data_IF_910760596499
#
_entry.id   IF_910760596499
#
_cell.length_a   1.000
_cell.length_b   1.000
_cell.length_c   1.000
_cell.angle_alpha   90.00
_cell.angle_beta   90.00
_cell.angle_gamma   90.00
#
_symmetry.space_group_name_H-M   'P 1'
#
loop_
_entity.id
_entity.type
_entity.pdbx_description
1 polymer ?
#
# COMPACT_ATOMS: atom_id res chain seq x y z
N UNK A 1 -4.12 -15.70 -13.85
CA UNK A 1 -2.70 -15.84 -14.34
C UNK A 1 -3.60 -16.96 -15.43
N UNK A 2 -4.29 -16.44 -16.84
CA UNK A 2 -5.10 -17.27 -17.87
C UNK A 2 -4.60 -16.33 -18.83
N UNK A 3 -3.84 -15.00 -18.99
CA UNK A 3 -3.72 -14.86 -20.35
C UNK A 3 -2.88 -14.86 -21.09
N UNK A 4 -1.60 -15.00 -20.66
CA UNK A 4 -0.37 -14.85 -21.67
C UNK A 4 0.81 -16.46 -21.97
N UNK A 5 -0.79 -17.44 -22.27
CA UNK A 5 -0.43 -18.07 -23.25
C UNK A 5 -0.47 -17.37 -24.58
N UNK A 6 0.75 -17.22 -25.16
CA UNK A 6 0.64 -17.39 -26.35
C UNK A 6 0.10 -18.27 -27.32
N UNK A 7 -0.95 -18.21 -27.78
CA UNK A 7 -1.75 -19.49 -28.52
C UNK A 7 -2.29 -18.40 -29.42
N UNK A 8 -2.24 -19.25 -30.99
CA UNK A 8 -2.32 -18.55 -31.61
C UNK A 8 -3.98 -18.80 -31.94
N UNK A 9 -4.71 -18.44 -31.21
CA UNK A 9 -5.69 -18.56 -31.16
C UNK A 9 -6.96 -17.24 -30.96
N UNK A 10 -8.07 -17.34 -31.32
CA UNK A 10 -9.02 -16.09 -32.04
C UNK A 10 -9.61 -15.75 -30.39
N UNK A 11 -9.76 -14.49 -30.65
CA UNK A 11 -10.01 -13.62 -29.67
C UNK A 11 -11.57 -14.42 -28.61
N UNK A 12 -12.00 -15.15 -29.62
CA UNK A 12 -13.52 -16.10 -28.93
C UNK A 12 -12.95 -17.02 -28.38
N UNK A 13 -12.42 -17.75 -28.88
CA UNK A 13 -11.71 -19.00 -27.81
C UNK A 13 -10.93 -18.77 -26.88
N UNK A 14 -10.08 -17.60 -27.10
CA UNK A 14 -9.69 -16.76 -25.97
C UNK A 14 -10.35 -16.74 -24.13
N UNK A 15 -11.14 -15.70 -24.76
CA UNK A 15 -12.55 -15.29 -23.96
C UNK A 15 -13.03 -16.77 -23.43
N UNK A 16 -13.81 -17.69 -24.17
CA UNK A 16 -14.07 -18.99 -23.82
C UNK A 16 -13.35 -19.45 -22.73
N UNK A 17 -12.29 -19.86 -23.10
CA UNK A 17 -11.09 -20.43 -22.28
C UNK A 17 -11.36 -19.47 -21.01
N UNK A 18 -11.16 -18.52 -20.53
CA UNK A 18 -10.84 -17.61 -19.48
C UNK A 18 -12.09 -17.77 -18.82
N UNK A 19 -13.06 -17.71 -19.66
CA UNK A 19 -14.85 -17.78 -18.94
C UNK A 19 -14.76 -18.94 -17.76
N UNK A 20 -14.19 -20.48 -19.00
CA UNK A 20 -14.75 -21.07 -18.50
C UNK A 20 -13.63 -22.02 -16.82
N UNK A 21 -12.48 -21.18 -17.00
CA UNK A 21 -11.50 -21.09 -16.14
C UNK A 21 -11.92 -20.06 -14.71
N UNK A 22 -12.85 -19.26 -14.77
CA UNK A 22 -13.17 -17.97 -14.13
C UNK A 22 -14.16 -18.70 -13.15
N UNK A 23 -14.88 -19.57 -14.28
CA UNK A 23 -16.00 -20.54 -13.92
C UNK A 23 -15.64 -20.98 -12.60
N UNK A 24 -15.30 -22.66 -13.25
CA UNK A 24 -14.35 -23.31 -12.45
C UNK A 24 -13.58 -22.74 -11.34
N UNK A 25 -13.02 -21.72 -11.27
CA UNK A 25 -12.68 -21.28 -9.85
C UNK A 25 -13.05 -20.77 -8.92
N UNK A 26 -14.17 -20.29 -9.32
CA UNK A 26 -15.38 -19.27 -8.89
C UNK A 26 -16.31 -20.76 -7.99
N UNK A 27 -16.69 -21.55 -8.57
CA UNK A 27 -17.27 -22.96 -8.18
C UNK A 27 -16.38 -23.81 -7.33
N UNK A 28 -15.20 -23.62 -7.21
CA UNK A 28 -14.03 -24.43 -6.41
C UNK A 28 -14.22 -23.54 -5.22
N UNK A 29 -14.13 -22.21 -5.31
CA UNK A 29 -13.98 -21.25 -4.31
C UNK A 29 -14.73 -21.34 -3.27
N UNK A 30 -16.11 -20.95 -4.03
CA UNK A 30 -17.69 -21.10 -3.33
C UNK A 30 -17.32 -22.37 -2.79
N UNK A 31 -17.64 -23.33 -2.90
CA UNK A 31 -17.35 -24.29 -2.21
C UNK A 31 -16.54 -24.71 -1.04
N UNK A 32 -15.34 -24.53 -0.66
CA UNK A 32 -14.20 -24.54 0.20
C UNK A 32 -14.54 -23.31 1.08
N UNK A 33 -15.55 -22.14 0.66
CA UNK A 33 -15.07 -21.16 1.40
C UNK A 33 -17.47 -21.44 2.00
N UNK A 34 -17.62 -22.16 1.74
CA UNK A 34 -19.12 -22.87 1.83
C UNK A 34 -18.73 -23.26 2.90
N UNK A 35 -18.15 -25.24 2.84
CA UNK A 35 -17.94 -25.77 3.81
C UNK A 35 -17.01 -24.91 4.81
N UNK A 36 -15.93 -24.09 4.50
CA UNK A 36 -15.34 -23.96 6.19
C UNK A 36 -16.41 -22.61 6.88
N UNK A 37 -17.43 -21.84 5.93
CA UNK A 37 -18.43 -21.10 7.20
C UNK A 37 -19.17 -21.97 7.45
N UNK A 38 -19.49 -23.04 6.90
CA UNK A 38 -20.94 -24.35 7.96
C UNK A 38 -20.14 -24.66 8.72
N UNK A 39 -18.57 -24.58 9.20
CA UNK A 39 -17.89 -25.41 10.28
C UNK A 39 -17.32 -23.86 11.43
N UNK A 40 -16.83 -23.12 10.75
CA UNK A 40 -16.46 -22.19 11.73
C UNK A 40 -16.94 -21.04 11.86
N UNK A 41 -17.64 -20.73 10.93
CA UNK A 41 -18.43 -19.13 10.70
C UNK A 41 -19.68 -19.03 11.97
N UNK A 42 -19.14 -19.02 13.30
CA UNK A 42 -19.87 -18.90 14.88
C UNK A 42 -18.59 -17.55 15.11
N UNK A 43 -19.31 -16.99 15.76
CA UNK A 43 -19.08 -16.06 16.55
C UNK A 43 -18.78 -15.98 18.23
N UNK A 44 -18.13 -16.00 18.82
CA UNK A 44 -18.73 -15.87 20.10
C UNK A 44 -17.78 -14.75 20.84
N UNK A 45 -19.17 -14.21 21.26
CA UNK A 45 -19.54 -13.01 21.95
C UNK A 45 -19.12 -13.23 23.30
N UNK A 46 -18.06 -12.04 24.54
CA UNK A 46 -18.16 -12.64 26.02
C UNK A 46 -19.25 -11.69 26.58
N UNK A 47 -20.77 -12.23 26.90
CA UNK A 47 -21.71 -11.38 27.39
C UNK A 47 -21.30 -11.35 28.86
N UNK A 48 -21.61 -10.33 29.63
CA UNK A 48 -22.10 -10.40 31.19
C UNK A 48 -23.51 -10.74 31.22
N UNK A 49 -24.18 -12.12 31.66
CA UNK A 49 -25.56 -12.15 31.82
C UNK A 49 -25.61 -11.44 33.46
N UNK A 50 -26.78 -10.52 33.27
CA UNK A 50 -26.98 -9.59 34.30
C UNK A 50 -28.36 -10.33 34.72
N UNK A 51 -28.52 -11.09 36.15
CA UNK A 51 -30.12 -11.24 36.17
C UNK A 51 -30.53 -10.70 37.46
N UNK A 52 -31.47 -9.74 37.20
CA UNK A 52 -31.82 -9.18 38.65
C UNK A 52 -32.84 -9.67 39.16
N UNK A 53 -33.39 -10.01 40.40
CA UNK A 53 -34.68 -9.83 40.91
C UNK A 53 -35.53 -8.98 40.93
N UNK A 54 -36.63 -9.14 40.55
CA UNK A 54 -38.02 -7.84 40.89
C UNK A 54 -37.85 -8.39 42.49
N UNK A 55 -37.57 -6.97 43.37
CA UNK A 55 -37.88 -7.14 44.64
C UNK A 55 -39.38 -5.76 44.78
N UNK A 56 -40.23 -6.88 45.78
CA UNK A 56 -41.54 -5.98 46.22
C UNK A 56 -41.02 -4.38 46.83
N UNK A 57 -41.27 -3.16 46.50
CA UNK A 57 -41.44 -2.19 47.30
C UNK A 57 -41.80 -2.11 48.29
N UNK A 58 -41.01 -1.53 49.77
CA UNK A 58 -41.19 -2.04 50.76
C UNK A 58 -42.37 -1.45 51.25
N UNK A 59 -42.92 -0.66 50.22
CA UNK A 59 -44.40 0.13 50.66
C UNK A 59 -44.65 0.98 49.89
N UNK A 60 -46.04 0.11 49.42
CA UNK A 60 -47.14 1.11 48.06
C UNK A 60 -47.37 2.21 47.82
N UNK A 61 -47.50 2.88 49.27
CA UNK A 61 -47.52 4.34 49.38
C UNK A 61 -46.19 5.31 49.35
N UNK A 62 -45.28 4.95 49.46
CA UNK A 62 -44.30 6.21 49.22
C UNK A 62 -43.21 6.22 48.58
N UNK A 63 -44.00 6.14 46.87
CA UNK A 63 -43.54 6.82 45.65
C UNK A 63 -42.91 7.69 45.74
N UNK A 64 -43.63 8.86 46.28
CA UNK A 64 -43.10 10.58 46.72
C UNK A 64 -41.84 10.25 47.45
N UNK A 65 -41.33 9.51 48.10
CA UNK A 65 -40.18 9.43 49.49
C UNK A 65 -38.83 9.18 48.67
N UNK A 66 -39.27 8.74 47.19
CA UNK A 66 -38.10 8.43 46.22
C UNK A 66 -37.44 9.28 45.12
N UNK A 67 -36.08 9.89 45.96
CA UNK A 67 -35.89 10.79 45.07
C UNK A 67 -34.32 10.46 44.90
N UNK A 68 -33.45 11.35 43.24
CA UNK A 68 -32.82 11.12 43.00
C UNK A 68 -31.43 10.90 44.54
N UNK A 69 -31.43 11.38 45.26
CA UNK A 69 -31.08 11.20 46.36
C UNK A 69 -31.39 10.25 47.89
N UNK A 70 -31.97 9.73 47.58
CA UNK A 70 -32.85 8.41 47.67
C UNK A 70 -33.42 7.02 46.85
N UNK A 71 -32.55 6.51 46.35
CA UNK A 71 -32.94 5.62 45.66
C UNK A 71 -33.24 4.28 46.45
N UNK A 72 -34.43 3.56 45.89
CA UNK A 72 -35.11 2.29 46.42
C UNK A 72 -34.19 1.12 46.08
N UNK A 73 -33.16 0.97 45.84
CA UNK A 73 -31.87 0.15 46.00
C UNK A 73 -30.62 0.70 46.86
N UNK A 74 -29.81 -0.29 47.81
CA UNK A 74 -28.83 0.28 48.71
C UNK A 74 -27.64 -1.21 48.44
N UNK A 75 -26.54 -0.99 48.00
CA UNK A 75 -25.36 0.31 48.32
C UNK A 75 -25.40 0.98 46.83
N UNK A 76 -25.74 2.63 47.18
CA UNK A 76 -25.35 3.55 45.72
C UNK A 76 -24.05 3.64 45.62
N UNK A 77 -23.27 2.41 44.82
CA UNK A 77 -22.16 3.06 43.85
C UNK A 77 -22.95 3.36 42.48
N UNK A 78 -23.16 4.51 42.20
CA UNK A 78 -23.43 4.85 41.09
C UNK A 78 -22.22 4.37 39.97
N UNK A 79 -22.68 3.26 39.94
CA UNK A 79 -21.61 2.41 39.10
C UNK A 79 -22.81 1.30 38.23
N UNK A 80 -22.85 1.04 37.20
CA UNK A 80 -23.92 0.12 36.26
C UNK A 80 -23.34 -1.11 37.28
N UNK A 81 -24.46 -2.18 37.34
CA UNK A 81 -24.57 -3.58 37.52
C UNK A 81 -23.95 -4.48 37.21
N UNK A 82 -22.86 -4.45 35.80
CA UNK A 82 -21.91 -4.90 35.02
C UNK A 82 -20.61 -4.60 35.67
N UNK A 83 -20.50 -3.97 36.43
CA UNK A 83 -19.19 -3.31 36.99
C UNK A 83 -19.11 -4.10 38.31
N UNK A 84 -20.23 -4.63 39.28
CA UNK A 84 -20.39 -5.24 39.96
C UNK A 84 -20.39 -6.34 40.42
N UNK A 85 -20.60 -6.85 38.81
CA UNK A 85 -21.06 -8.40 38.84
C UNK A 85 -19.70 -9.30 38.70
N UNK A 86 -19.98 -10.61 39.38
CA UNK A 86 -18.63 -11.51 39.82
C UNK A 86 -17.57 -11.68 38.72
N UNK A 87 -16.94 -12.25 38.25
CA UNK A 87 -16.19 -12.76 37.00
C UNK A 87 -16.81 -13.99 36.56
N UNK A 88 -17.54 -14.70 37.21
CA UNK A 88 -18.11 -15.76 36.97
C UNK A 88 -19.28 -15.84 36.18
N UNK A 89 -19.88 -14.26 36.36
CA UNK A 89 -20.89 -13.98 35.32
C UNK A 89 -20.93 -13.63 34.02
N UNK A 90 -19.62 -14.08 33.70
CA UNK A 90 -18.88 -13.50 32.43
C UNK A 90 -19.49 -15.77 31.77
N UNK A 91 -19.99 -14.96 30.44
CA UNK A 91 -20.55 -16.37 29.99
C UNK A 91 -20.19 -15.63 28.02
N UNK A 92 -20.01 -16.75 27.19
CA UNK A 92 -20.13 -16.50 25.83
C UNK A 92 -21.58 -16.98 24.72
N UNK A 93 -21.69 -15.71 24.39
CA UNK A 93 -22.49 -15.85 23.57
C UNK A 93 -22.29 -16.11 22.61
N UNK A 94 -23.09 -17.15 21.65
CA UNK A 94 -22.38 -17.62 20.61
C UNK A 94 -23.56 -16.98 19.25
N UNK A 95 -22.94 -16.37 17.94
CA UNK A 95 -23.75 -16.28 17.02
C UNK A 95 -23.05 -16.17 15.64
N UNK A 96 -24.07 -16.70 15.02
CA UNK A 96 -23.65 -17.04 13.43
C UNK A 96 -23.25 -15.64 12.92
N UNK A 97 -22.17 -15.83 12.09
CA UNK A 97 -21.49 -14.12 11.47
C UNK A 97 -22.38 -14.66 10.02
N UNK A 98 -22.78 -13.26 9.44
CA UNK A 98 -23.38 -13.70 7.87
C UNK A 98 -22.40 -14.24 6.95
N UNK A 99 -22.47 -14.68 5.81
CA UNK A 99 -21.65 -15.08 5.11
C UNK A 99 -20.66 -14.10 4.50
N UNK A 100 -21.23 -13.22 3.75
CA UNK A 100 -19.86 -11.65 3.28
C UNK A 100 -19.35 -11.45 4.37
N UNK A 101 -19.49 -11.37 5.60
CA UNK A 101 -18.46 -11.20 7.07
C UNK A 101 -17.75 -11.90 7.49
N UNK A 102 -17.97 -13.84 7.08
CA UNK A 102 -17.16 -14.49 7.32
C UNK A 102 -15.93 -14.42 6.06
N UNK A 103 -16.36 -14.46 4.66
CA UNK A 103 -15.61 -14.23 3.50
C UNK A 103 -14.97 -13.00 3.87
N UNK A 104 -14.86 -11.66 4.53
CA UNK A 104 -14.37 -10.30 4.37
C UNK A 104 -13.20 -10.73 5.90
N UNK A 105 -13.75 -11.75 6.69
CA UNK A 105 -12.80 -11.77 7.65
C UNK A 105 -11.81 -12.94 7.37
N UNK A 106 -11.75 -14.26 6.51
CA UNK A 106 -11.42 -14.68 6.22
C UNK A 106 -9.89 -13.97 4.93
N UNK A 107 -10.47 -12.98 4.32
CA UNK A 107 -9.81 -12.14 3.26
C UNK A 107 -9.00 -11.30 3.89
N UNK A 108 -9.49 -10.43 5.49
CA UNK A 108 -8.76 -9.84 6.49
C UNK A 108 -7.53 -10.63 7.14
N UNK A 109 -7.62 -11.56 7.84
CA UNK A 109 -6.37 -12.14 7.95
C UNK A 109 -5.14 -12.37 6.99
N UNK A 110 -5.31 -12.92 6.00
CA UNK A 110 -4.38 -13.30 4.69
C UNK A 110 -3.89 -11.92 4.58
N UNK A 111 -4.96 -10.60 4.19
CA UNK A 111 -4.62 -9.22 4.01
C UNK A 111 -3.74 -8.42 5.14
N UNK A 112 -4.16 -8.72 6.60
CA UNK A 112 -3.13 -8.42 7.60
C UNK A 112 -1.90 -8.95 7.57
N UNK A 113 -1.70 -9.50 7.44
CA UNK A 113 -0.34 -10.60 7.28
C UNK A 113 0.68 -9.51 6.23
N UNK A 114 0.21 -9.58 4.97
CA UNK A 114 0.31 -8.91 3.44
C UNK A 114 0.92 -7.68 4.15
N UNK A 115 -0.65 -6.34 4.98
CA UNK A 115 -0.41 -4.92 5.17
C UNK A 115 0.58 -4.60 6.20
N UNK A 116 0.89 -5.48 7.00
CA UNK A 116 2.04 -5.56 8.12
C UNK A 116 3.20 -5.74 7.43
N UNK A 117 3.60 -6.27 6.29
CA UNK A 117 4.76 -6.78 5.76
C UNK A 117 4.60 -5.14 4.68
N UNK A 118 4.05 -4.97 3.93
CA UNK A 118 4.14 -4.04 2.78
C UNK A 118 3.38 -2.50 3.47
N UNK A 119 2.36 -2.04 4.20
CA UNK A 119 2.13 -0.78 5.01
C UNK A 119 3.53 -0.68 6.15
N UNK A 120 3.72 -1.40 6.47
CA UNK A 120 5.08 -1.48 7.68
C UNK A 120 6.18 -0.93 6.71
N UNK A 121 6.80 -1.69 5.77
CA UNK A 121 7.94 -0.80 5.16
C UNK A 121 7.69 0.15 4.77
N UNK A 122 6.07 0.13 3.73
CA UNK A 122 5.46 1.53 3.17
C UNK A 122 5.82 2.82 3.64
N UNK A 123 5.30 3.08 4.53
CA UNK A 123 4.88 3.85 5.37
C UNK A 123 6.19 4.92 5.52
N UNK A 124 7.49 3.86 6.26
CA UNK A 124 9.00 4.98 6.31
C UNK A 124 9.29 4.92 4.95
N UNK A 125 9.08 3.92 3.69
CA UNK A 125 9.70 4.26 2.37
C UNK A 125 9.08 5.51 1.42
N UNK A 126 7.91 5.65 1.40
CA UNK A 126 7.15 6.32 0.50
C UNK A 126 7.50 8.17 1.02
N UNK A 127 7.65 8.48 2.12
CA UNK A 127 8.35 9.88 1.97
C UNK A 127 9.68 10.06 2.14
N UNK A 128 10.80 8.81 2.61
CA UNK A 128 12.07 9.13 2.60
C UNK A 128 12.25 9.15 0.78
N UNK A 129 11.56 7.96 0.04
CA UNK A 129 12.03 7.70 -1.25
C UNK A 129 11.90 9.25 -1.97
N UNK A 130 10.37 9.95 -1.62
CA UNK A 130 10.41 11.01 -2.42
C UNK A 130 11.33 12.09 -2.21
N UNK A 131 11.70 12.20 -1.21
CA UNK A 131 13.28 13.39 -0.41
C UNK A 131 14.02 12.91 -1.00
N UNK A 132 14.68 11.38 -0.91
CA UNK A 132 15.31 11.26 -1.81
C UNK A 132 15.79 11.14 -3.02
N UNK A 133 14.71 11.24 -3.50
CA UNK A 133 14.36 11.74 -5.14
C UNK A 133 14.94 12.97 -5.57
N UNK A 134 14.37 14.06 -4.33
CA UNK A 134 14.82 15.25 -5.08
C UNK A 134 16.05 15.83 -4.77
N UNK A 135 16.84 15.05 -3.57
CA UNK A 135 18.06 15.39 -3.06
C UNK A 135 19.63 14.61 -4.20
N UNK A 136 18.87 13.31 -5.11
CA UNK A 136 19.66 12.87 -5.68
C UNK A 136 19.71 13.44 -7.33
N UNK A 137 18.60 13.95 -7.42
CA UNK A 137 18.35 14.75 -8.73
C UNK A 137 19.78 15.40 -9.36
N UNK A 138 19.92 14.96 -10.77
CA UNK A 138 20.88 15.45 -11.74
C UNK A 138 21.04 17.11 -11.38
N UNK A 139 21.88 17.83 -11.33
CA UNK A 139 22.09 19.02 -10.92
C UNK A 139 23.15 19.56 -12.27
N UNK A 140 23.55 19.12 -13.01
CA UNK A 140 24.29 18.99 -14.09
C UNK A 140 23.58 19.05 -15.22
N UNK A 141 23.00 20.44 -16.20
CA UNK A 141 22.92 20.38 -17.76
C UNK A 141 24.02 19.91 -18.20
N UNK A 142 23.79 18.38 -19.19
CA UNK A 142 25.01 17.84 -20.04
C UNK A 142 24.61 18.93 -21.12
N UNK A 143 25.89 18.96 -21.50
CA UNK A 143 25.79 20.10 -22.92
C UNK A 143 25.62 18.70 -24.05
N UNK A 144 25.06 18.92 -25.12
CA UNK A 144 24.29 18.04 -26.03
C UNK A 144 25.78 17.09 -26.59
N UNK A 145 26.91 17.49 -26.87
CA UNK A 145 27.88 16.83 -27.72
C UNK A 145 28.12 16.13 -26.40
N UNK A 146 27.90 15.87 -25.03
CA UNK A 146 28.31 15.14 -24.28
C UNK A 146 27.03 14.23 -24.15
N UNK A 147 25.71 14.27 -23.95
CA UNK A 147 24.86 13.77 -24.17
C UNK A 147 24.81 12.99 -25.53
N UNK A 148 25.37 13.40 -26.92
CA UNK A 148 25.21 12.02 -28.12
C UNK A 148 26.40 11.36 -27.88
N UNK A 149 27.69 11.42 -27.28
CA UNK A 149 28.77 10.72 -26.25
C UNK A 149 28.05 9.73 -25.75
N UNK A 150 27.60 10.03 -24.59
CA UNK A 150 27.35 9.07 -23.67
C UNK A 150 25.70 8.44 -24.34
N UNK A 151 25.28 8.95 -25.00
CA UNK A 151 24.04 7.94 -25.63
C UNK A 151 24.92 7.32 -26.81
N UNK A 152 25.37 7.00 -27.53
CA UNK A 152 26.30 6.07 -28.39
C UNK A 152 27.03 5.51 -27.47
N UNK A 153 27.39 5.78 -26.10
CA UNK A 153 28.10 4.67 -25.28
C UNK A 153 27.20 3.38 -25.00
N UNK A 154 26.17 4.02 -24.25
CA UNK A 154 24.54 3.28 -24.31
C UNK A 154 24.27 2.05 -25.15
N UNK A 155 24.14 3.13 -26.03
CA UNK A 155 23.81 1.82 -27.45
C UNK A 155 24.42 1.34 -27.92
N UNK A 156 26.17 1.02 -27.44
CA UNK A 156 27.29 0.39 -27.79
C UNK A 156 26.74 -1.27 -26.85
N UNK A 157 26.37 -0.87 -25.94
CA UNK A 157 26.15 -1.79 -24.97
C UNK A 157 25.08 -2.45 -24.64
N UNK A 158 24.04 -1.33 -25.21
CA UNK A 158 22.71 -2.43 -25.83
C UNK A 158 22.69 -3.17 -26.60
N UNK A 159 23.33 -2.98 -27.71
CA UNK A 159 24.16 -3.52 -28.83
C UNK A 159 24.48 -4.96 -28.27
N UNK A 160 25.71 -5.02 -27.08
CA UNK A 160 26.35 -6.08 -26.87
C UNK A 160 24.85 -7.23 -26.14
N UNK A 161 24.50 -6.37 -25.23
CA UNK A 161 23.57 -7.36 -24.02
C UNK A 161 22.61 -7.74 -25.18
N UNK A 162 21.72 -7.00 -26.29
CA UNK A 162 21.04 -7.81 -27.05
C UNK A 162 21.84 -9.19 -27.76
N UNK A 163 22.63 -8.79 -28.43
CA UNK A 163 23.76 -10.40 -28.88
C UNK A 163 23.77 -11.79 -27.77
N UNK A 164 24.06 -11.07 -26.46
CA UNK A 164 24.08 -11.90 -25.25
C UNK A 164 22.83 -12.65 -24.93
N UNK A 165 21.45 -11.58 -24.98
CA UNK A 165 20.32 -12.27 -24.88
C UNK A 165 19.92 -13.04 -25.92
N UNK A 166 20.39 -12.97 -27.49
CA UNK A 166 20.09 -14.00 -28.49
C UNK A 166 21.02 -15.30 -28.71
N UNK A 167 22.35 -15.11 -28.20
CA UNK A 167 22.74 -16.27 -27.51
C UNK A 167 22.04 -17.42 -26.22
N UNK A 168 21.91 -16.49 -25.52
CA UNK A 168 21.12 -17.39 -24.98
C UNK A 168 19.87 -17.76 -25.36
N UNK A 169 19.00 -17.56 -26.29
CA UNK A 169 18.00 -17.77 -26.72
C UNK A 169 18.19 -18.65 -27.32
N UNK A 170 19.40 -19.16 -27.91
CA UNK A 170 19.69 -20.53 -29.19
C UNK A 170 20.11 -21.84 -28.35
N UNK A 171 20.80 -21.17 -27.02
CA UNK A 171 20.42 -22.50 -25.72
C UNK A 171 19.44 -22.44 -25.62
N UNK A 172 18.51 -22.12 -25.34
CA UNK A 172 17.21 -22.35 -24.45
C UNK A 172 16.72 -23.19 -25.66
N UNK A 173 16.77 -23.03 -27.25
CA UNK A 173 15.95 -23.87 -28.00
C UNK A 173 16.74 -24.89 -28.35
N UNK A 174 18.13 -24.98 -28.31
CA UNK A 174 18.87 -26.51 -28.25
C UNK A 174 18.50 -27.09 -26.50
N UNK A 175 17.88 -26.81 -26.10
CA UNK A 175 17.22 -27.15 -24.86
C UNK A 175 17.74 -28.14 -23.54
N UNK A 176 19.13 -26.98 -23.58
CA UNK A 176 20.09 -26.82 -22.23
C UNK A 176 19.38 -25.93 -21.02
N UNK A 177 18.36 -26.56 -20.85
CA UNK A 177 17.58 -25.46 -19.30
C UNK A 177 18.78 -25.75 -18.18
N UNK A 178 20.07 -25.54 -18.07
CA UNK A 178 20.63 -26.10 -16.75
C UNK A 178 20.82 -24.82 -15.63
N UNK A 179 21.29 -25.25 -14.63
CA UNK A 179 21.96 -24.09 -13.54
C UNK A 179 22.65 -22.93 -13.90
N UNK A 180 23.45 -23.01 -15.27
CA UNK A 180 24.40 -22.14 -15.40
C UNK A 180 23.56 -20.81 -16.65
N UNK A 181 22.36 -21.76 -17.24
CA UNK A 181 21.44 -20.50 -18.53
C UNK A 181 20.75 -20.31 -17.59
N UNK A 182 20.25 -20.26 -16.26
CA UNK A 182 19.66 -19.60 -15.32
C UNK A 182 20.37 -19.14 -14.58
N UNK A 183 21.44 -18.56 -14.50
CA UNK A 183 22.65 -17.77 -13.91
C UNK A 183 22.68 -16.69 -15.22
N UNK A 184 23.01 -16.74 -15.86
CA UNK A 184 23.62 -16.18 -17.22
C UNK A 184 22.36 -15.48 -17.66
N UNK A 185 20.88 -15.71 -17.93
CA UNK A 185 19.81 -14.99 -17.82
C UNK A 185 19.76 -14.11 -16.90
N UNK A 186 19.88 -14.33 -15.63
CA UNK A 186 19.53 -13.44 -14.26
C UNK A 186 20.61 -12.40 -14.82
N UNK A 187 21.57 -12.69 -15.26
CA UNK A 187 23.00 -11.55 -15.07
C UNK A 187 22.35 -10.74 -16.46
N UNK A 188 21.68 -11.37 -17.56
CA UNK A 188 21.83 -10.71 -18.69
C UNK A 188 20.69 -9.65 -18.22
N UNK A 189 19.18 -10.21 -17.39
CA UNK A 189 18.56 -9.27 -17.16
C UNK A 189 18.88 -8.11 -16.15
N UNK A 190 19.45 -8.61 -14.99
CA UNK A 190 20.36 -7.65 -13.75
C UNK A 190 21.04 -6.23 -14.63
N UNK A 191 21.31 -6.74 -16.07
CA UNK A 191 22.58 -5.69 -17.03
C UNK A 191 21.65 -4.90 -17.63
N UNK A 192 20.41 -5.49 -18.54
CA UNK A 192 19.48 -4.99 -18.97
C UNK A 192 18.52 -3.69 -17.70
N UNK A 193 18.34 -4.11 -16.36
CA UNK A 193 17.60 -3.40 -16.09
C UNK A 193 18.79 -1.84 -15.52
N UNK A 194 20.09 -2.31 -15.60
CA UNK A 194 20.79 -1.00 -15.26
C UNK A 194 21.17 -0.17 -16.06
N UNK A 195 21.20 -0.70 -17.12
CA UNK A 195 21.00 -0.03 -18.88
C UNK A 195 19.88 0.84 -18.88
N UNK A 196 18.50 0.51 -18.27
CA UNK A 196 17.26 0.84 -18.63
C UNK A 196 17.27 2.12 -17.30
N UNK A 197 17.93 2.06 -16.36
CA UNK A 197 18.32 2.97 -15.83
C UNK A 197 19.15 3.90 -16.10
N UNK A 198 20.43 3.42 -16.48
CA UNK A 198 21.35 4.50 -16.75
C UNK A 198 20.58 5.49 -18.08
N UNK A 199 19.83 4.80 -19.33
CA UNK A 199 19.12 5.39 -19.91
C UNK A 199 18.13 6.66 -19.46
N UNK A 200 17.11 5.81 -18.73
CA UNK A 200 16.33 6.99 -17.73
C UNK A 200 17.44 8.31 -17.20
N UNK A 201 18.43 7.79 -16.64
CA UNK A 201 19.18 8.65 -15.73
C UNK A 201 19.56 9.94 -17.29
N UNK A 202 20.03 9.36 -18.09
CA UNK A 202 20.52 10.34 -19.37
C UNK A 202 19.41 11.16 -19.77
N UNK A 203 17.87 10.30 -20.05
CA UNK A 203 17.13 11.81 -20.36
C UNK A 203 16.08 12.11 -19.33
N UNK A 204 16.35 12.09 -17.97
CA UNK A 204 15.95 12.54 -16.97
C UNK A 204 16.96 14.34 -16.84
N UNK A 205 18.40 13.98 -17.61
CA UNK A 205 19.65 15.19 -17.66
C UNK A 205 19.45 15.99 -18.85
N UNK A 206 18.45 15.59 -19.77
CA UNK A 206 18.76 15.92 -21.02
C UNK A 206 16.95 15.78 -21.85
N UNK A 207 16.08 16.29 -20.67
CA UNK A 207 14.63 16.67 -21.21
C UNK A 207 14.28 16.76 -22.67
N UNK A 208 14.94 17.48 -23.19
CA UNK A 208 14.65 17.83 -24.74
C UNK A 208 14.20 16.89 -25.45
N UNK A 209 15.14 15.61 -25.08
CA UNK A 209 14.54 14.79 -25.94
C UNK A 209 15.76 14.83 -27.48
N UNK A 210 16.05 13.95 -28.28
CA UNK A 210 16.42 13.71 -29.66
C UNK A 210 15.18 14.44 -30.54
N UNK A 211 14.78 15.68 -30.64
CA UNK A 211 14.42 15.84 -31.18
C UNK A 211 14.80 15.90 -32.66
N UNK A 212 14.70 14.33 -33.36
CA UNK A 212 14.97 13.87 -34.41
C UNK A 212 15.08 15.49 -35.63
N UNK A 213 16.59 15.25 -35.98
CA UNK A 213 16.68 16.09 -37.08
C UNK A 213 15.74 15.62 -38.01
N UNK A 214 14.27 15.82 -38.26
CA UNK A 214 13.04 16.14 -39.24
C UNK A 214 13.48 17.69 -40.24
N UNK A 215 14.52 17.67 -40.38
CA UNK A 215 14.13 19.61 -40.83
C UNK A 215 15.65 20.05 -41.68
N UNK A 216 16.61 18.45 -42.43
CA UNK A 216 17.33 18.80 -43.32
C UNK A 216 17.03 18.70 -44.89
N UNK A 217 15.68 18.82 -44.70
CA UNK A 217 15.03 19.04 -46.26
C UNK A 217 14.13 20.12 -46.48
N UNK A 218 14.01 20.85 -45.91
CA UNK A 218 13.27 22.34 -46.53
C UNK A 218 13.81 23.64 -45.90
N UNK A 219 15.66 24.19 -46.52
CA UNK A 219 15.77 25.24 -47.19
C UNK A 219 15.31 25.59 -48.58
N UNK A 220 14.84 26.82 -48.51
CA UNK A 220 15.96 27.68 -48.92
C UNK A 220 14.98 29.15 -49.47
N UNK A 221 13.63 29.78 -48.54
CA UNK A 221 12.78 31.19 -48.76
C UNK A 221 12.22 31.17 -48.13
N UNK A 222 11.93 30.67 -46.89
CA UNK A 222 11.00 31.49 -46.00
C UNK A 222 11.70 31.77 -44.63
N UNK A 223 12.87 31.91 -45.06
CA UNK A 223 13.91 32.02 -43.83
C UNK A 223 14.15 33.14 -42.79
N UNK A 224 13.12 33.94 -42.79
CA UNK A 224 13.50 35.47 -41.77
C UNK A 224 12.46 35.85 -40.97
N UNK A 225 10.97 35.96 -41.27
CA UNK A 225 10.01 36.06 -40.96
C UNK A 225 9.29 35.16 -39.56
N UNK A 226 8.99 33.26 -40.57
CA UNK A 226 8.44 32.48 -39.68
C UNK A 226 10.08 31.60 -38.35
N UNK A 227 10.87 32.23 -38.94
CA UNK A 227 11.85 31.82 -37.85
C UNK A 227 11.67 32.07 -36.36
N UNK A 228 11.55 33.29 -36.21
CA UNK A 228 11.62 34.02 -35.12
C UNK A 228 10.27 33.75 -34.34
N UNK A 229 8.90 33.23 -35.17
CA UNK A 229 7.67 32.75 -34.33
C UNK A 229 8.27 31.28 -34.03
N UNK A 230 8.52 30.32 -34.61
CA UNK A 230 8.33 28.63 -34.75
C UNK A 230 9.95 29.19 -33.60
N UNK A 231 11.17 29.57 -33.43
CA UNK A 231 11.93 30.12 -32.12
C UNK A 231 11.22 29.72 -31.23
N UNK A 232 10.46 30.98 -30.76
CA UNK A 232 9.59 31.43 -29.91
C UNK A 232 9.22 30.10 -29.76
N UNK A 233 8.14 29.71 -30.41
CA UNK A 233 6.94 28.54 -30.10
C UNK A 233 8.09 27.24 -29.50
N UNK A 234 9.23 27.16 -30.10
CA UNK A 234 10.22 26.10 -29.83
C UNK A 234 10.53 26.00 -28.33
N UNK A 235 11.33 27.58 -27.61
CA UNK A 235 11.75 27.88 -26.79
C UNK A 235 10.52 28.04 -25.30
N UNK A 236 9.73 28.45 -25.96
CA UNK A 236 8.31 28.04 -25.15
C UNK A 236 7.94 26.84 -24.40
N UNK A 237 8.49 25.55 -25.55
CA UNK A 237 8.12 24.35 -25.24
C UNK A 237 9.20 23.40 -24.00
N UNK A 238 10.52 24.01 -24.58
CA UNK A 238 11.65 23.75 -24.27
C UNK A 238 11.46 24.38 -22.60
N UNK A 239 10.87 25.63 -22.39
CA UNK A 239 11.35 26.01 -21.04
C UNK A 239 10.17 25.55 -20.27
N UNK A 240 9.06 25.43 -20.74
CA UNK A 240 7.48 24.90 -20.21
C UNK A 240 8.10 23.27 -19.85
N UNK A 241 8.32 22.18 -20.76
CA UNK A 241 8.90 20.88 -19.95
C UNK A 241 10.08 21.41 -18.91
N UNK A 242 11.08 21.90 -19.15
CA UNK A 242 11.93 21.70 -17.83
C UNK A 242 11.63 22.34 -16.84
N UNK A 243 10.50 23.45 -17.25
CA UNK A 243 9.82 23.78 -15.79
C UNK A 243 8.94 22.93 -14.97
N UNK A 244 8.01 21.95 -15.70
CA UNK A 244 7.70 20.92 -14.97
C UNK A 244 8.57 20.01 -14.42
N UNK A 245 9.57 19.85 -15.20
CA UNK A 245 10.26 18.37 -14.41
C UNK A 245 11.36 19.24 -12.82
N UNK A 246 11.11 20.64 -12.87
CA UNK A 246 11.67 21.21 -11.58
C UNK A 246 10.58 21.35 -11.06
N UNK A 247 9.28 21.75 -11.54
CA UNK A 247 7.91 21.51 -10.35
C UNK A 247 7.69 20.34 -10.00
N UNK A 248 7.96 19.37 -11.01
CA UNK A 248 7.67 17.98 -10.27
C UNK A 248 8.79 17.34 -8.94
N UNK A 249 9.61 17.83 -9.23
CA UNK A 249 11.20 17.48 -8.39
C UNK A 249 10.67 18.25 -6.56
N UNK A 250 10.78 19.57 -7.03
CA UNK A 250 9.50 20.41 -6.03
C UNK A 250 8.64 19.50 -5.07
N UNK A 251 7.14 19.17 -5.83
CA UNK A 251 6.44 18.33 -5.32
C UNK A 251 6.74 17.31 -5.07
N UNK A 252 7.48 16.31 -5.20
CA UNK A 252 7.97 15.43 -5.11
C UNK A 252 8.40 15.61 -3.33
N UNK A 253 9.44 16.89 -3.32
CA UNK A 253 9.75 17.03 -1.57
C UNK A 253 8.82 17.26 -0.88
N UNK A 254 8.03 17.92 -1.47
CA UNK A 254 6.94 19.14 -0.56
C UNK A 254 5.84 17.80 -0.39
N UNK A 255 5.32 16.73 -1.06
CA UNK A 255 4.83 15.52 -0.77
C UNK A 255 5.91 13.98 0.40
N UNK A 256 6.85 14.74 -0.09
CA UNK A 256 7.74 13.65 0.83
C UNK A 256 7.78 14.37 2.11
N UNK A 257 7.77 15.18 2.71
CA UNK A 257 7.96 16.03 4.01
C UNK A 257 6.56 15.97 4.72
N UNK A 258 5.66 16.34 3.63
CA UNK A 258 3.57 16.05 4.17
C UNK A 258 3.59 14.61 4.37
N UNK A 259 4.30 13.67 3.58
CA UNK A 259 4.14 12.39 4.04
C UNK A 259 4.70 11.80 5.01
N UNK A 260 6.10 12.42 5.54
CA UNK A 260 7.03 12.31 6.64
C UNK A 260 6.18 12.47 8.27
N UNK A 261 5.91 13.97 8.08
CA UNK A 261 4.86 14.27 9.06
C UNK A 261 3.72 13.20 9.55
N UNK A 262 3.12 12.61 8.29
CA UNK A 262 1.67 12.12 8.27
C UNK A 262 2.06 10.76 9.02
N UNK A 263 3.02 10.34 8.87
CA UNK A 263 3.93 8.98 8.37
C UNK A 263 4.39 9.14 10.23
N UNK A 264 5.17 9.89 11.01
CA UNK A 264 5.41 9.82 12.12
C UNK A 264 4.10 10.12 12.91
N UNK A 265 2.86 10.50 13.10
CA UNK A 265 1.61 11.21 12.89
C UNK A 265 0.98 9.66 12.86
N UNK A 266 1.03 8.86 11.99
CA UNK A 266 0.49 7.22 11.77
C UNK A 266 1.50 6.38 13.16
N UNK A 267 2.48 6.59 12.65
CA UNK A 267 3.48 5.78 13.89
C UNK A 267 2.67 6.21 15.36
N UNK A 268 3.02 7.48 15.55
CA UNK A 268 2.58 7.94 16.84
C UNK A 268 0.99 7.61 17.31
N UNK A 269 0.33 7.68 16.45
CA UNK A 269 -1.37 6.88 16.69
C UNK A 269 -1.07 5.36 17.59
N UNK A 270 -0.75 4.66 16.54
CA UNK A 270 -0.47 3.67 16.82
C UNK A 270 0.13 2.69 18.33
N UNK A 271 1.11 3.55 18.49
CA UNK A 271 1.83 3.18 19.99
C UNK A 271 0.96 4.11 20.94
N UNK A 272 0.72 5.29 20.95
CA UNK A 272 -0.06 5.94 22.10
C UNK A 272 -1.52 4.86 22.12
N UNK A 273 -2.49 4.67 21.00
CA UNK A 273 -3.90 4.25 21.06
C UNK A 273 -3.92 2.76 20.72
N UNK A 274 -3.00 2.04 20.42
CA UNK A 274 -3.38 0.54 19.64
C UNK A 274 -2.40 -0.42 21.05
N UNK A 275 -1.03 -0.13 21.15
CA UNK A 275 -0.31 -0.73 21.62
C UNK A 275 -0.24 -0.87 23.23
N UNK A 276 -0.88 0.30 23.68
CA UNK A 276 -0.99 0.35 25.42
C UNK A 276 -2.34 0.02 26.08
N UNK A 277 -2.40 -0.66 26.93
CA UNK A 277 -3.55 -1.11 27.52
C UNK A 277 -3.12 -0.53 28.88
N UNK A 278 -4.44 0.24 29.31
CA UNK A 278 -5.41 1.24 28.92
C UNK A 278 -4.47 2.37 27.84
N UNK A 279 -5.05 3.03 26.58
CA UNK A 279 -4.79 4.02 25.84
C UNK A 279 -4.15 5.10 26.65
N UNK A 280 -2.73 5.23 26.45
CA UNK A 280 -2.44 6.74 27.31
C UNK A 280 -3.61 8.13 26.89
N UNK A 281 -3.73 7.98 25.69
CA UNK A 281 -4.36 9.55 24.59
C UNK A 281 -5.12 9.00 23.47
N UNK A 282 -6.44 9.72 23.19
CA UNK A 282 -7.22 9.34 22.32
C UNK A 282 -6.44 10.68 20.74
N UNK A 283 -5.45 10.67 20.61
CA UNK A 283 -4.67 11.40 19.75
C UNK A 283 -5.41 11.92 18.76
N UNK A 284 -4.86 11.23 17.78
CA UNK A 284 -5.81 11.58 16.29
C UNK A 284 -6.83 11.42 16.30
N UNK A 285 -7.84 10.63 17.22
CA UNK A 285 -9.33 11.15 17.34
C UNK A 285 -9.91 12.13 17.70
N UNK A 286 -8.94 12.36 18.87
CA UNK A 286 -9.53 13.78 19.41
C UNK A 286 -9.26 15.26 18.33
N UNK A 287 -8.59 14.99 17.43
CA UNK A 287 -8.30 15.60 16.79
C UNK A 287 -9.23 15.88 15.60
N UNK A 288 -9.67 14.63 15.29
CA UNK A 288 -10.39 14.86 14.01
C UNK A 288 -12.00 14.83 14.75
N UNK A 289 -12.15 14.38 15.90
CA UNK A 289 -13.51 14.94 16.66
C UNK A 289 -13.63 16.41 16.72
N UNK A 290 -12.73 17.70 17.20
CA UNK A 290 -12.52 18.59 17.16
C UNK A 290 -12.74 19.28 16.00
N UNK A 291 -12.36 18.57 14.43
CA UNK A 291 -12.00 19.02 12.98
C UNK A 291 -13.70 18.67 12.74
N UNK A 292 -14.25 18.15 13.49
CA UNK A 292 -15.88 17.47 13.22
C UNK A 292 -16.38 18.72 13.50
N UNK A 293 -16.20 19.38 15.11
CA UNK A 293 -17.19 20.05 15.46
C UNK A 293 -17.07 21.43 14.94
N UNK A 294 -15.95 21.71 14.32
CA UNK A 294 -15.66 23.03 13.45
C UNK A 294 -16.39 22.85 12.26
N UNK A 295 -16.50 21.88 11.53
CA UNK A 295 -17.27 21.56 10.22
C UNK A 295 -17.57 20.27 10.00
N UNK A 296 -18.51 19.59 9.94
CA UNK A 296 -18.24 18.01 9.80
C UNK A 296 -17.96 17.44 8.61
N UNK A 297 -17.86 17.84 7.50
CA UNK A 297 -16.87 17.50 6.30
C UNK A 297 -15.45 17.83 6.39
N UNK A 298 -14.68 18.47 7.34
CA UNK A 298 -13.82 18.83 7.60
C UNK A 298 -12.96 17.70 8.51
N UNK A 299 -13.40 16.89 9.57
CA UNK A 299 -13.46 16.00 10.25
C UNK A 299 -13.28 14.62 9.51
N UNK A 300 -14.54 14.52 8.41
CA UNK A 300 -14.96 13.05 7.52
C UNK A 300 -13.39 13.22 6.36
N UNK A 301 -13.13 14.49 5.63
CA UNK A 301 -12.14 14.56 5.19
C UNK A 301 -10.50 14.41 5.68
N UNK A 302 -10.61 14.67 6.59
CA UNK A 302 -9.30 14.79 7.39
C UNK A 302 -9.07 12.76 7.85
N UNK A 303 -9.94 12.60 7.76
CA UNK A 303 -10.15 11.08 7.99
C UNK A 303 -9.30 10.37 7.02
N UNK A 304 -10.77 10.80 6.18
CA UNK A 304 -10.03 9.97 4.57
C UNK A 304 -8.52 10.30 3.94
N UNK A 305 -8.04 11.39 4.13
CA UNK A 305 -6.59 11.49 3.81
C UNK A 305 -5.88 10.76 4.29
N UNK A 306 -5.80 10.79 5.54
CA UNK A 306 -5.15 9.53 6.51
C UNK A 306 -5.68 7.88 6.02
N UNK A 307 -6.17 7.82 5.76
CA UNK A 307 -6.35 6.31 4.94
C UNK A 307 -6.12 6.25 3.40
N UNK A 308 -6.05 7.33 2.69
CA UNK A 308 -5.95 7.32 1.57
C UNK A 308 -4.53 7.32 1.42
N UNK A 309 -3.63 7.97 2.52
CA UNK A 309 -2.06 7.78 2.91
C UNK A 309 -1.67 6.29 2.78
N UNK A 310 -1.93 5.83 4.02
CA UNK A 310 -1.89 4.36 4.27
C UNK A 310 -2.10 3.75 3.15
N UNK A 311 -3.35 3.70 2.56
CA UNK A 311 -3.20 2.73 1.00
C UNK A 311 -2.23 2.94 0.27
N UNK A 312 -1.63 4.28 -0.13
CA UNK A 312 -0.90 4.61 -1.53
C UNK A 312 0.75 4.21 -0.72
N UNK A 313 0.84 4.26 1.14
CA UNK A 313 2.03 3.56 1.51
C UNK A 313 2.31 1.80 1.40
N UNK A 314 1.49 1.33 0.99
CA UNK A 314 1.14 0.01 0.82
C UNK A 314 1.16 -0.15 -0.23
N UNK A 315 1.16 0.58 -1.70
CA UNK A 315 1.54 0.43 -2.83
C UNK A 315 2.70 0.88 -3.41
N UNK A 316 3.28 1.64 -2.23
CA UNK A 316 4.68 2.13 -2.17
C UNK A 316 5.87 0.62 -2.02
N UNK A 317 4.96 0.06 -0.65
CA UNK A 317 5.76 -0.92 -0.07
C UNK A 317 5.66 -2.06 -0.98
N UNK A 318 4.72 -2.62 -1.36
CA UNK A 318 4.88 -3.28 -2.44
C UNK A 318 5.65 -3.29 -3.95
N UNK A 319 5.86 -1.96 -3.96
CA UNK A 319 6.62 -1.88 -5.36
C UNK A 319 8.20 -1.33 -5.01
N UNK A 320 8.47 -1.67 -3.51
CA UNK A 320 10.04 -1.66 -3.22
C UNK A 320 9.73 -2.92 -2.91
N UNK A 321 9.22 -4.10 -2.15
CA UNK A 321 9.62 -5.16 -1.75
C UNK A 321 9.11 -5.85 -2.79
N UNK A 322 10.27 -6.50 -3.69
CA UNK A 322 9.78 -7.72 -4.28
C UNK A 322 10.31 -8.88 -3.26
N UNK A 323 9.71 -9.48 -2.89
CA UNK A 323 9.51 -11.04 -2.05
C UNK A 323 9.18 -12.10 -2.92
N UNK A 324 9.71 -13.19 -2.38
CA UNK A 324 9.58 -14.16 -3.31
C UNK A 324 9.14 -15.10 -1.72
N UNK A 325 7.59 -15.45 -1.94
CA UNK A 325 6.76 -15.82 -0.69
C UNK A 325 7.31 -17.31 -1.31
N UNK A 326 6.85 -18.12 -0.34
CA UNK A 326 7.16 -19.99 -0.27
C UNK A 326 6.49 -20.46 -1.79
N UNK A 327 5.78 -20.08 -2.29
CA UNK A 327 5.00 -20.42 -3.78
C UNK A 327 5.22 -19.15 -4.66
N UNK A 328 4.78 -18.14 -4.36
CA UNK A 328 5.11 -16.64 -5.04
C UNK A 328 6.31 -15.70 -5.05
N UNK A 329 6.35 -15.56 -6.31
CA UNK A 329 7.69 -14.26 -6.38
C UNK A 329 7.20 -12.82 -6.99
N UNK A 330 6.86 -12.60 -6.26
CA UNK A 330 6.39 -10.94 -6.18
C UNK A 330 7.24 -9.89 -6.86
N UNK A 331 7.13 -9.69 -8.03
CA UNK A 331 8.25 -8.95 -9.22
C UNK A 331 7.74 -7.68 -8.53
N UNK A 332 8.69 -6.96 -8.44
CA UNK A 332 8.90 -5.44 -8.01
C UNK A 332 7.94 -4.36 -9.49
N UNK A 333 6.91 -3.64 -9.38
CA UNK A 333 6.24 -3.26 -10.12
C UNK A 333 7.13 -1.83 -10.68
N UNK A 334 7.21 -2.00 -11.90
CA UNK A 334 7.93 -0.57 -12.62
C UNK A 334 6.80 -0.61 -13.64
N UNK A 335 7.06 1.00 -13.55
CA UNK A 335 5.94 1.86 -14.56
C UNK A 335 6.33 1.45 -16.37
N UNK A 336 5.24 1.56 -17.01
CA UNK A 336 5.70 1.13 -18.59
C UNK A 336 6.42 -0.35 -18.85
N UNK A 337 7.12 -1.01 -17.58
CA UNK A 337 8.39 -2.11 -18.47
C UNK A 337 7.37 -3.58 -17.44
N UNK A 338 6.40 -3.29 -16.58
CA UNK A 338 6.04 -4.32 -16.04
C UNK A 338 4.95 -5.33 -16.72
N UNK A 339 4.86 -6.75 -17.26
CA UNK A 339 4.19 -7.82 -17.63
C UNK A 339 2.90 -7.31 -16.76
N UNK A 340 1.42 -7.31 -17.85
CA UNK A 340 -0.05 -7.32 -17.32
C UNK A 340 -0.58 -8.38 -16.42
N UNK A 341 0.14 -9.89 -16.80
CA UNK A 341 0.18 -10.58 -16.02
C UNK A 341 0.76 -10.41 -14.74
N UNK A 342 1.79 -10.15 -14.72
CA UNK A 342 2.63 -9.54 -13.07
C UNK A 342 1.75 -8.42 -12.39
N UNK A 343 1.47 -7.36 -13.25
CA UNK A 343 0.45 -6.53 -12.71
C UNK A 343 -0.62 -6.56 -12.55
N UNK A 344 -1.74 -7.51 -13.01
CA UNK A 344 -2.94 -7.69 -12.26
C UNK A 344 -2.57 -8.62 -11.13
N UNK A 345 -1.78 -9.55 -11.02
CA UNK A 345 -1.16 -10.12 -10.00
C UNK A 345 -1.02 -9.19 -8.50
N UNK A 346 0.23 -8.17 -8.48
CA UNK A 346 0.02 -7.35 -7.80
C UNK A 346 -1.20 -6.60 -7.25
N UNK A 347 -1.84 -6.01 -8.35
CA UNK A 347 -3.04 -5.48 -8.19
C UNK A 347 -4.00 -6.19 -6.75
N UNK A 348 -4.15 -7.57 -7.42
CA UNK A 348 -4.93 -8.50 -6.15
C UNK A 348 -4.27 -8.32 -5.12
N UNK A 349 -2.82 -8.57 -4.84
CA UNK A 349 -2.55 -8.28 -3.63
C UNK A 349 -2.22 -7.18 -3.25
N UNK A 350 -3.19 -6.08 -3.70
CA UNK A 350 -2.99 -4.62 -3.01
C UNK A 350 -4.69 -4.49 -2.68
N UNK A 351 -5.35 -4.93 -3.73
CA UNK A 351 -6.95 -4.88 -3.37
C UNK A 351 -7.34 -6.25 -1.98
N UNK A 352 -6.50 -7.35 -1.50
CA UNK A 352 -6.30 -7.81 -0.82
C UNK A 352 -5.48 -7.06 0.64
N UNK A 353 -4.75 -6.75 0.24
CA UNK A 353 -4.39 -5.05 1.68
C UNK A 353 -5.24 -4.72 1.97
N UNK A 354 -6.58 -4.11 0.83
CA UNK A 354 -7.38 -2.91 1.02
C UNK A 354 -8.53 -3.33 2.44
N UNK A 355 -8.71 -4.76 2.56
CA UNK A 355 -9.56 -5.12 2.92
C UNK A 355 -8.96 -4.62 4.80
N UNK A 356 -7.76 -5.24 4.95
CA UNK A 356 -7.12 -5.17 6.55
C UNK A 356 -6.71 -3.94 6.89
N UNK A 357 -6.34 -2.92 5.63
CA UNK A 357 -6.22 -1.22 5.87
C UNK A 357 -8.00 -0.60 6.38
N UNK A 358 -8.88 -0.93 5.96
CA UNK A 358 -9.80 -0.74 6.36
C UNK A 358 -10.71 -1.09 7.84
N UNK A 359 -9.49 -2.78 7.90
CA UNK A 359 -10.05 -3.18 9.40
C UNK A 359 -9.10 -2.69 10.24
N UNK A 360 -7.89 -2.23 9.53
CA UNK A 360 -6.96 -1.40 10.79
C UNK A 360 -7.42 0.06 11.22
N UNK A 361 -7.88 1.04 10.45
CA UNK A 361 -8.13 2.19 10.60
C UNK A 361 -9.55 1.61 11.12
N UNK A 362 -10.50 1.40 11.19
CA UNK A 362 -11.80 0.84 11.98
C UNK A 362 -11.34 0.66 13.42
N UNK A 363 -10.29 0.01 13.62
CA UNK A 363 -9.43 -0.40 14.73
C UNK A 363 -9.35 0.94 15.71
N UNK A 364 -8.27 1.41 14.65
CA UNK A 364 -7.54 2.65 15.23
C UNK A 364 -8.01 3.52 15.46
N UNK A 365 -9.48 3.85 14.86
CA UNK A 365 -10.41 4.99 14.85
C UNK A 365 -12.17 4.91 15.83
N UNK A 366 -11.71 3.89 16.12
CA UNK A 366 -12.64 3.28 16.86
C UNK A 366 -13.85 4.09 18.27
N UNK A 367 -13.04 5.49 18.30
CA UNK A 367 -13.13 5.97 19.21
C UNK A 367 -14.15 7.44 17.91
N UNK A 368 -13.78 7.69 17.10
CA UNK A 368 -14.19 8.90 16.00
C UNK A 368 -15.31 8.37 15.25
N UNK A 369 -14.94 6.75 15.12
CA UNK A 369 -15.77 6.29 14.06
C UNK A 369 -16.95 5.11 14.86
N UNK A 370 -17.37 6.05 15.99
CA UNK A 370 -17.91 4.80 16.67
C UNK A 370 -19.37 5.09 16.04
N UNK A 371 -19.96 4.08 16.32
CA UNK A 371 -21.35 4.00 16.28
C UNK A 371 -21.57 3.12 14.01
N UNK A 372 -20.41 3.39 13.34
CA UNK A 372 -20.85 3.14 12.23
C UNK A 372 -20.71 1.46 12.02
N UNK A 373 -21.54 1.27 10.63
CA UNK A 373 -21.31 -0.02 10.50
C UNK A 373 -19.44 -0.90 9.81
N UNK A 374 -18.98 -0.17 9.82
CA UNK A 374 -17.50 -0.17 9.20
C UNK A 374 -16.96 -0.78 10.78
N UNK A 375 -17.06 0.03 11.92
CA UNK A 375 -16.48 -0.52 13.57
C UNK A 375 -17.29 -1.66 14.13
N UNK A 376 -19.06 -1.69 13.68
CA UNK A 376 -19.49 -2.99 14.33
C UNK A 376 -18.88 -4.26 13.81
N UNK A 377 -18.57 -4.26 12.17
CA UNK A 377 -18.33 -5.30 11.53
C UNK A 377 -16.33 -5.32 11.59
N UNK A 378 -15.71 -4.77 11.52
CA UNK A 378 -14.47 -5.22 12.51
C UNK A 378 -13.94 -4.98 13.41
N UNK A 379 -14.74 -3.94 14.52
CA UNK A 379 -13.97 -3.86 15.51
C UNK A 379 -14.95 -5.28 16.58
N UNK A 380 -16.42 -5.39 16.46
CA UNK A 380 -16.85 -6.02 17.12
C UNK A 380 -17.23 -7.80 16.67
N UNK A 381 -17.27 -7.83 15.65
CA UNK A 381 -17.69 -9.00 14.78
C UNK A 381 -16.84 -10.08 14.58
N UNK A 382 -15.52 -9.40 13.97
CA UNK A 382 -14.21 -9.67 13.50
C UNK A 382 -12.82 -10.08 14.82
N UNK A 383 -13.13 -9.19 15.88
CA UNK A 383 -12.17 -9.78 16.71
C UNK A 383 -13.07 -10.83 17.68
N UNK A 384 -14.29 -11.08 17.60
CA UNK A 384 -14.66 -11.82 18.28
C UNK A 384 -15.08 -13.91 17.36
N UNK A 385 -14.30 -13.83 16.42
CA UNK A 385 -14.42 -14.53 15.76
C UNK A 385 -13.67 -16.18 16.37
N UNK A 386 -13.97 -17.11 16.41
CA UNK A 386 -13.84 -18.30 16.95
C UNK A 386 -12.44 -18.65 16.20
N UNK A 387 -11.26 -19.25 17.10
CA UNK A 387 -9.69 -19.61 16.78
C UNK A 387 -9.18 -18.32 16.23
N UNK A 388 -9.66 -17.02 15.50
CA UNK A 388 -8.94 -15.68 14.68
C UNK A 388 -8.47 -14.41 15.99
N UNK A 389 -9.67 -15.00 17.01
CA UNK A 389 -9.92 -13.92 18.27
C UNK A 389 -8.26 -13.32 19.02
N UNK A 390 -7.40 -14.40 18.78
CA UNK A 390 -5.67 -14.38 19.61
C UNK A 390 -4.89 -13.65 19.10
N UNK A 391 -5.07 -13.77 17.57
CA UNK A 391 -3.97 -13.26 16.89
C UNK A 391 -4.23 -11.58 17.78
N UNK A 392 -5.52 -10.84 17.01
CA UNK A 392 -6.05 -9.65 17.31
C UNK A 392 -5.91 -9.36 18.62
N UNK A 393 -6.22 -10.33 19.77
CA UNK A 393 -6.54 -10.29 21.01
C UNK A 393 -5.10 -9.57 21.57
N UNK A 394 -3.78 -10.34 20.79
CA UNK A 394 -2.53 -9.92 21.18
C UNK A 394 -2.17 -8.33 20.42
N UNK A 395 -2.60 -7.91 19.53
CA UNK A 395 -2.10 -7.13 18.47
C UNK A 395 -0.59 -7.04 17.64
N UNK A 396 -0.42 -8.68 17.28
CA UNK A 396 0.46 -9.20 16.47
C UNK A 396 1.05 -8.21 15.39
N UNK A 397 -0.18 -8.02 15.08
CA UNK A 397 -0.08 -7.16 13.06
C UNK A 397 0.36 -6.30 13.75
N UNK A 398 -0.36 -5.25 14.68
CA UNK A 398 0.12 -3.89 15.09
C UNK A 398 1.60 -3.86 15.27
N UNK A 399 2.24 -4.59 16.58
CA UNK A 399 3.73 -4.45 16.50
C UNK A 399 4.10 -5.30 15.33
N UNK A 400 4.26 -5.77 14.36
CA UNK A 400 5.06 -6.75 13.73
C UNK A 400 4.62 -5.64 12.80
N UNK A 401 4.08 -3.95 12.12
CA UNK A 401 3.60 -3.02 11.31
C UNK A 401 4.71 -2.27 12.08
N UNK A 402 4.71 -2.00 12.90
CA UNK A 402 5.32 -0.78 13.71
C UNK A 402 7.35 -1.32 13.40
N UNK A 403 7.29 -2.46 13.86
CA UNK A 403 8.80 -2.95 13.82
C UNK A 403 9.58 -3.37 12.52
N UNK A 404 8.30 -3.25 11.29
CA UNK A 404 8.74 -3.38 9.98
C UNK A 404 8.85 -1.78 9.93
N UNK A 405 8.37 -0.91 9.67
CA UNK A 405 8.33 1.08 9.97
C UNK A 405 9.69 1.26 10.12
N UNK A 406 9.86 0.86 11.71
CA UNK A 406 11.26 1.26 12.34
C UNK A 406 12.42 0.69 11.83
N UNK A 407 12.70 -0.07 11.42
CA UNK A 407 13.23 -1.65 10.86
C UNK A 407 13.94 -0.95 9.63
N UNK A 408 12.96 -0.13 8.86
CA UNK A 408 12.95 0.26 7.17
C UNK A 408 13.34 1.98 7.37
N UNK A 409 12.75 2.51 8.82
CA UNK A 409 13.75 3.52 8.89
C UNK A 409 14.86 4.13 9.28
N UNK A 410 15.61 2.62 9.85
CA UNK A 410 17.13 2.75 10.51
C UNK A 410 17.60 2.01 9.10
N UNK A 411 16.84 1.51 8.39
CA UNK A 411 17.63 1.08 6.87
C UNK A 411 17.95 2.29 6.38
N UNK A 412 17.19 3.16 6.43
CA UNK A 412 17.29 4.19 5.34
C UNK A 412 17.92 5.30 5.44
N UNK A 413 18.26 5.52 7.19
CA UNK A 413 18.85 6.14 8.12
C UNK A 413 20.51 6.07 7.87
N UNK A 414 20.58 4.70 7.50
CA UNK A 414 22.09 3.64 7.67
C UNK A 414 22.61 3.87 6.14
N UNK A 415 21.55 3.58 5.29
CA UNK A 415 22.40 3.21 3.74
C UNK A 415 21.43 4.04 2.84
N UNK A 416 20.84 4.98 3.43
CA UNK A 416 19.96 6.09 2.43
C UNK A 416 20.92 6.65 1.54
N UNK A 417 21.64 7.34 2.67
CA UNK A 417 22.76 8.64 2.52
C UNK A 417 24.23 8.21 1.57
N UNK A 418 23.99 6.75 1.05
CA UNK A 418 25.05 6.15 0.31
C UNK A 418 24.85 6.51 -1.02
N UNK A 419 25.02 6.97 -1.95
CA UNK A 419 25.00 7.36 -3.37
C UNK A 419 25.13 5.69 -4.11
N UNK A 420 24.31 5.34 -4.32
CA UNK A 420 24.17 4.11 -5.15
C UNK A 420 25.50 4.77 -6.31
N UNK A 421 26.78 4.41 -5.63
CA UNK A 421 27.30 4.49 -7.39
C UNK A 421 27.08 3.94 -8.02
N UNK A 422 27.40 4.63 -9.42
CA UNK A 422 27.40 3.67 -10.45
C UNK A 422 28.08 2.71 -11.24
N UNK A 423 27.73 1.85 -10.97
CA UNK A 423 28.49 0.64 -11.59
C UNK A 423 28.62 0.59 -12.74
N UNK A 424 29.21 1.41 -13.17
CA UNK A 424 29.81 1.37 -14.55
C UNK A 424 30.01 3.12 -14.95
N UNK A 425 31.16 3.39 -14.28
CA UNK A 425 32.42 4.19 -14.20
C UNK A 425 31.55 5.91 -15.50
N UNK A 426 30.53 6.61 -13.83
CA UNK A 426 30.44 7.95 -14.56
C UNK A 426 31.58 8.58 -13.56
N UNK A 427 32.88 8.74 -14.14
CA UNK A 427 33.72 9.58 -13.26
C UNK A 427 33.61 11.21 -14.52
N UNK A 428 32.35 12.12 -14.43
CA UNK A 428 32.38 13.23 -14.32
C UNK A 428 33.92 13.65 -14.27
N UNK A 429 34.38 14.08 -15.35
CA UNK A 429 35.84 14.43 -15.28
C UNK A 429 35.37 16.31 -15.02
N UNK A 430 35.58 17.18 -14.34
CA UNK A 430 35.72 18.22 -13.71
C UNK A 430 36.71 18.93 -15.33
#
# INVERSE_FOLDING_TARGET
>A
FYYEGDQDKSVGKRLKSALIWVVASAVVCGLVLGILYALIGKVDFTVRHLSSSVQAFPNPNQFGAFTSGQPCIAPLTRQCSANTAPPNSQTTWTMRATFPEYVVALATIVGSVLFTIFGGVGIACLPLSLIFSFVRRPKAVITRSQYIKEATELGKKAKELKKAAEALHQEERSGNKGRKWRKNVKAVEKELLLLENDMNALEEMYPQGEKVTTREFSYSLFLWLSLTLVLTSIMVQAEATWAFTVLAYIGKLIFGIVGLIVSIAWVAHIIIYLLVDPPLSSFLNEIFIKLDSVWGLLGTAAFAFFCFYLLIAVIAGEMMLGLKLVFITIHPMKWGGTLMNSFLFNVGLILLCSISVIQFCATAFAYYAQATAAQEIFGHTLQSLRGIKYLYKYNVFQYGFVALAILTLFYYALFGWRKRKPTGRFQLSS
#
